data_IF_319862622813
#
_entry.id   IF_319862622813
#
_cell.length_a   1.000
_cell.length_b   1.000
_cell.length_c   1.000
_cell.angle_alpha   90.00
_cell.angle_beta   90.00
_cell.angle_gamma   90.00
#
_symmetry.space_group_name_H-M   'P 1'
#
loop_
_entity.id
_entity.type
_entity.pdbx_description
1 polymer ?
#
# COMPACT_ATOMS: atom_id res chain seq x y z
N UNK A 1 -13.36 -7.87 6.22
CA UNK A 1 -13.14 -9.34 5.24
C UNK A 1 -11.74 -10.37 6.22
N UNK A 2 -12.46 -11.15 6.10
CA UNK A 2 -11.36 -12.50 6.59
C UNK A 2 -10.34 -12.21 5.44
N UNK A 3 -9.39 -12.58 5.89
CA UNK A 3 -8.14 -13.28 5.03
C UNK A 3 -7.95 -14.17 4.16
N UNK A 4 -8.62 -15.01 3.88
CA UNK A 4 -8.80 -16.00 2.94
C UNK A 4 -9.69 -15.31 2.09
N UNK A 5 -10.71 -14.23 2.51
CA UNK A 5 -11.72 -13.65 1.04
C UNK A 5 -10.90 -12.90 0.58
N UNK A 6 -9.69 -11.96 1.49
CA UNK A 6 -8.56 -11.54 0.75
C UNK A 6 -8.01 -11.91 -0.27
N UNK A 7 -7.35 -12.85 0.12
CA UNK A 7 -6.33 -13.59 -0.75
C UNK A 7 -7.47 -14.35 -2.04
N UNK A 8 -8.64 -14.92 -1.95
CA UNK A 8 -9.21 -15.28 -2.75
C UNK A 8 -10.12 -14.20 -3.92
N UNK A 9 -10.11 -12.88 -3.78
CA UNK A 9 -10.56 -11.85 -4.23
C UNK A 9 -9.07 -10.89 -5.29
N UNK A 10 -8.11 -11.12 -4.75
CA UNK A 10 -6.72 -10.61 -4.88
C UNK A 10 -6.36 -12.00 -6.07
N UNK A 11 -6.37 -13.13 -5.95
CA UNK A 11 -5.90 -14.42 -6.65
C UNK A 11 -7.07 -14.00 -8.01
N UNK A 12 -8.24 -13.78 -7.93
CA UNK A 12 -9.30 -13.70 -9.17
C UNK A 12 -8.56 -12.64 -10.02
N UNK A 13 -8.32 -11.50 -9.18
CA UNK A 13 -7.95 -10.16 -10.01
C UNK A 13 -6.67 -10.28 -10.54
N UNK A 14 -6.16 -10.82 -10.34
CA UNK A 14 -4.49 -10.66 -10.43
C UNK A 14 -4.18 -10.79 -12.10
N UNK A 15 -4.64 -11.87 -12.69
CA UNK A 15 -4.72 -11.51 -14.56
C UNK A 15 -5.16 -10.10 -15.31
N UNK A 16 -5.82 -9.49 -15.04
CA UNK A 16 -6.66 -8.19 -15.10
C UNK A 16 -5.99 -7.46 -14.03
N UNK A 17 -5.46 -7.09 -13.34
CA UNK A 17 -5.11 -6.46 -12.56
C UNK A 17 -4.56 -4.91 -12.63
N UNK A 18 -3.25 -4.61 -13.66
CA UNK A 18 -2.87 -3.80 -14.01
C UNK A 18 -3.45 -3.43 -14.69
N UNK A 19 -4.38 -4.15 -15.72
CA UNK A 19 -5.23 -3.20 -17.04
C UNK A 19 -6.21 -2.62 -16.00
N UNK A 20 -6.92 -2.90 -15.30
CA UNK A 20 -8.19 -2.31 -14.56
C UNK A 20 -7.67 -1.02 -13.72
N UNK A 21 -6.35 -1.02 -13.57
CA UNK A 21 -5.76 -0.12 -13.13
C UNK A 21 -5.18 0.83 -13.89
N UNK A 22 -5.01 0.48 -14.93
CA UNK A 22 -4.38 1.98 -16.21
C UNK A 22 -4.51 3.09 -16.08
N UNK A 23 -5.65 2.81 -16.43
CA UNK A 23 -6.48 4.57 -16.00
C UNK A 23 -6.15 5.49 -14.82
N UNK A 24 -5.44 5.00 -13.93
CA UNK A 24 -5.34 5.63 -12.33
C UNK A 24 -3.61 5.72 -12.57
N UNK A 25 -2.94 5.61 -13.46
CA UNK A 25 -1.59 5.84 -13.76
C UNK A 25 -0.80 7.13 -13.49
N UNK A 26 -1.78 7.90 -13.79
CA UNK A 26 -1.00 8.94 -13.28
C UNK A 26 -1.09 9.94 -12.39
N UNK A 27 -2.41 9.15 -11.12
CA UNK A 27 -2.03 8.78 -9.84
C UNK A 27 -0.79 7.93 -9.18
N UNK A 28 -0.71 6.74 -9.53
CA UNK A 28 0.49 5.84 -9.41
C UNK A 28 1.74 6.26 -9.67
N UNK A 29 2.13 7.75 -10.51
CA UNK A 29 3.24 8.32 -11.27
C UNK A 29 3.46 9.82 -10.37
N UNK A 30 2.77 9.92 -10.16
CA UNK A 30 2.14 11.39 -9.29
C UNK A 30 2.91 10.76 -7.85
N UNK A 31 1.83 9.49 -7.31
CA UNK A 31 3.06 9.79 -5.88
C UNK A 31 4.03 8.95 -6.11
N UNK A 32 4.86 8.36 -6.81
CA UNK A 32 6.43 7.96 -6.99
C UNK A 32 7.28 8.80 -6.93
N UNK A 33 6.64 9.80 -8.22
CA UNK A 33 7.78 10.96 -8.49
C UNK A 33 7.84 11.51 -7.18
N UNK A 34 6.95 11.87 -6.33
CA UNK A 34 7.02 12.24 -5.19
C UNK A 34 7.70 11.44 -3.47
N UNK A 35 7.96 10.06 -3.86
CA UNK A 35 8.29 9.23 -2.87
C UNK A 35 9.63 9.06 -3.62
N UNK A 36 10.13 9.15 -4.52
CA UNK A 36 11.27 9.15 -4.89
C UNK A 36 12.60 10.35 -3.72
N UNK A 37 12.08 11.68 -3.84
CA UNK A 37 13.29 12.19 -2.97
C UNK A 37 12.82 11.69 -1.74
N UNK A 38 11.72 11.61 -1.31
CA UNK A 38 11.33 11.24 0.00
C UNK A 38 12.52 10.05 0.48
N UNK A 39 12.68 8.89 -0.40
CA UNK A 39 13.38 7.90 0.11
C UNK A 39 15.11 8.02 -0.33
N UNK A 40 15.27 8.75 -0.83
CA UNK A 40 16.49 9.06 -1.75
C UNK A 40 17.89 9.18 -0.61
N UNK A 41 17.36 9.71 0.57
CA UNK A 41 18.45 9.84 1.70
C UNK A 41 18.45 8.72 2.31
N UNK A 42 17.95 7.40 2.26
CA UNK A 42 18.34 6.16 2.39
C UNK A 42 19.48 5.94 1.73
N UNK A 43 20.35 4.41 1.95
CA UNK A 43 21.66 3.92 1.73
C UNK A 43 21.90 3.81 -0.01
N UNK A 44 23.06 3.72 -0.42
CA UNK A 44 23.18 3.48 -1.77
C UNK A 44 22.37 1.51 -1.91
N UNK A 45 22.58 1.03 -0.42
CA UNK A 45 22.69 -0.11 -0.69
C UNK A 45 21.64 -0.32 0.31
N UNK A 46 20.77 -0.21 0.36
CA UNK A 46 19.16 0.09 0.86
C UNK A 46 18.79 -0.96 1.05
N UNK A 47 18.06 -1.60 2.06
CA UNK A 47 17.07 -3.22 2.08
C UNK A 47 15.58 -2.81 2.12
N UNK A 48 14.76 -2.84 1.46
CA UNK A 48 13.33 -2.58 1.40
C UNK A 48 12.41 -3.51 1.55
N UNK A 49 11.64 -3.29 2.60
CA UNK A 49 10.42 -4.40 2.84
C UNK A 49 8.77 -3.74 1.67
N UNK A 50 8.50 -4.49 0.95
CA UNK A 50 7.50 -4.36 0.63
C UNK A 50 6.53 -5.23 0.84
N UNK A 51 5.37 -4.82 2.13
CA UNK A 51 4.19 -5.29 2.40
C UNK A 51 2.78 -4.81 1.49
N UNK A 52 2.43 -6.15 1.40
CA UNK A 52 1.04 -6.16 0.09
C UNK A 52 1.70 -5.54 -1.14
N UNK A 53 2.30 -6.34 -1.42
CA UNK A 53 3.26 -5.59 -3.20
C UNK A 53 2.38 -5.99 -4.35
N UNK A 54 1.38 -6.72 -3.79
CA UNK A 54 0.44 -7.03 -5.24
C UNK A 54 1.68 -7.64 -6.57
N UNK A 55 1.33 -7.17 -7.70
CA UNK A 55 2.05 -6.78 -9.07
C UNK A 55 3.19 -6.69 -8.99
N UNK A 56 3.47 -5.50 -7.56
CA UNK A 56 4.90 -5.13 -7.76
C UNK A 56 5.42 -4.21 -8.38
N UNK A 57 4.44 -2.73 -8.85
CA UNK A 57 4.96 -2.05 -9.70
C UNK A 57 5.78 -0.94 -9.05
N UNK A 58 5.19 -0.36 -8.02
CA UNK A 58 5.88 0.32 -7.15
C UNK A 58 7.54 0.09 -6.72
N UNK A 59 7.92 -1.69 -6.23
CA UNK A 59 9.00 -2.21 -6.39
C UNK A 59 10.37 -2.40 -7.60
N UNK A 60 9.29 -2.15 -8.82
CA UNK A 60 9.77 -2.24 -10.19
C UNK A 60 10.11 -0.70 -10.33
N UNK A 61 9.68 0.33 -10.09
CA UNK A 61 9.51 1.34 -10.29
C UNK A 61 11.25 2.13 -9.18
N UNK A 62 11.15 1.73 -7.70
CA UNK A 62 12.17 1.39 -6.87
C UNK A 62 13.18 1.07 -7.62
N UNK A 63 13.14 -0.34 -7.90
CA UNK A 63 14.48 -1.10 -8.38
C UNK A 63 15.23 -0.67 -9.46
N UNK A 64 14.48 0.47 -10.52
CA UNK A 64 14.69 1.18 -11.60
C UNK A 64 15.35 2.51 -11.13
N UNK A 65 15.15 2.70 -10.27
CA UNK A 65 15.67 4.26 -9.59
C UNK A 65 16.60 3.86 -8.96
N UNK A 66 16.83 2.90 -7.93
CA UNK A 66 17.96 3.03 -7.27
C UNK A 66 18.58 1.28 -6.98
N UNK A 67 19.50 0.97 -7.97
CA UNK A 67 20.47 0.11 -8.69
C UNK A 67 20.75 -0.81 -7.43
N UNK A 68 21.02 -0.50 -6.43
CA UNK A 68 22.02 -1.06 -5.42
C UNK A 68 20.97 -1.39 -3.94
N UNK A 69 19.36 -1.55 -4.34
CA UNK A 69 18.44 -1.58 -3.31
C UNK A 69 18.62 -2.94 -3.15
N UNK A 70 18.17 -3.96 -2.25
CA UNK A 70 17.19 -4.75 -2.15
C UNK A 70 15.51 -5.16 -1.69
N UNK A 71 15.25 -5.84 -2.46
CA UNK A 71 13.64 -6.35 -2.04
C UNK A 71 13.46 -7.28 -1.09
N UNK A 72 12.42 -7.13 -0.16
CA UNK A 72 11.82 -8.13 0.29
C UNK A 72 10.08 -8.28 0.15
N UNK A 73 9.50 -9.03 -0.64
CA UNK A 73 8.00 -8.75 -1.22
C UNK A 73 7.44 -9.71 -0.37
N UNK A 74 6.37 -9.20 0.16
CA UNK A 74 5.33 -9.84 1.15
C UNK A 74 4.30 -9.55 0.32
N UNK A 75 3.45 -10.84 0.44
CA UNK A 75 2.06 -11.04 -0.54
C UNK A 75 1.19 -12.22 -0.08
N UNK A 76 0.14 -12.00 0.07
CA UNK A 76 -0.71 -13.37 1.04
C UNK A 76 -1.43 -13.91 -0.62
N UNK A 77 -1.52 -13.07 -1.64
CA UNK A 77 -2.12 -13.78 -3.11
C UNK A 77 -0.84 -14.45 -3.73
N UNK A 78 -0.92 -15.77 -3.99
CA UNK A 78 0.04 -16.14 -4.91
C UNK A 78 0.09 -16.10 -5.96
N UNK A 79 -1.16 -15.52 -7.23
CA UNK A 79 -1.08 -15.10 -7.82
C UNK A 79 -0.84 -13.90 -8.35
N UNK A 80 -0.87 -12.76 -7.24
CA UNK A 80 -0.39 -11.40 -7.31
C UNK A 80 1.03 -11.98 -7.27
N UNK A 81 1.96 -12.40 -6.11
CA UNK A 81 3.12 -12.88 -5.99
C UNK A 81 3.78 -13.13 -7.34
N UNK A 82 2.99 -14.09 -8.11
CA UNK A 82 3.45 -14.17 -9.44
C UNK A 82 3.74 -13.73 -10.40
N UNK A 83 2.68 -12.34 -10.64
CA UNK A 83 3.02 -11.70 -11.31
C UNK A 83 3.85 -10.80 -10.85
N UNK A 84 4.17 -10.11 -9.80
CA UNK A 84 5.88 -9.17 -9.55
C UNK A 84 6.78 -10.11 -9.84
N UNK A 85 7.07 -11.73 -9.62
CA UNK A 85 8.37 -12.26 -10.25
C UNK A 85 7.97 -12.24 -11.66
N UNK A 86 7.36 -12.57 -11.90
CA UNK A 86 7.29 -12.41 -13.62
C UNK A 86 7.85 -11.24 -14.03
N UNK A 87 7.21 -9.52 -13.59
CA UNK A 87 7.75 -8.27 -13.72
C UNK A 87 9.01 -8.10 -13.20
N UNK A 88 9.64 -8.86 -12.05
CA UNK A 88 11.02 -8.48 -11.59
C UNK A 88 12.03 -9.30 -12.68
N UNK A 89 11.82 -10.21 -13.32
CA UNK A 89 12.44 -11.28 -14.43
C UNK A 89 12.28 -10.06 -15.23
N UNK A 90 11.57 -9.92 -15.64
CA UNK A 90 11.87 -9.17 -17.09
C UNK A 90 12.11 -7.57 -17.11
N UNK A 91 11.94 -7.07 -16.10
CA UNK A 91 12.92 -5.87 -15.86
C UNK A 91 14.79 -5.73 -15.44
N UNK A 92 14.69 -7.00 -15.00
CA UNK A 92 16.06 -7.67 -14.60
C UNK A 92 16.34 -7.71 -13.38
N UNK A 93 15.93 -7.50 -11.82
CA UNK A 93 16.36 -7.19 -11.02
C UNK A 93 15.66 -7.88 -9.70
N UNK A 94 15.58 -9.20 -10.82
CA UNK A 94 14.90 -10.57 -9.64
C UNK A 94 15.72 -10.72 -8.46
N UNK A 95 17.06 -11.03 -9.03
CA UNK A 95 17.96 -11.42 -8.33
C UNK A 95 18.15 -10.50 -6.76
N UNK A 96 17.68 -8.94 -7.03
CA UNK A 96 17.25 -8.51 -5.99
C UNK A 96 16.73 -8.45 -4.57
N UNK A 97 15.70 -9.53 -4.89
CA UNK A 97 14.42 -10.06 -4.59
C UNK A 97 14.04 -10.51 -4.28
N UNK A 98 13.75 -11.40 -2.75
CA UNK A 98 13.02 -12.25 -1.93
C UNK A 98 11.37 -11.92 -1.89
N UNK A 99 11.08 -13.16 -2.58
CA UNK A 99 9.46 -12.73 -2.64
C UNK A 99 8.92 -13.94 -1.20
N UNK A 100 8.19 -13.45 -0.31
CA UNK A 100 7.54 -14.15 0.47
C UNK A 100 6.03 -14.20 0.08
N UNK A 101 5.24 -15.11 0.00
CA UNK A 101 4.18 -15.91 -0.15
C UNK A 101 3.16 -16.18 1.35
N UNK A 102 2.06 -14.93 1.91
CA UNK A 102 1.75 -15.02 3.01
C UNK A 102 1.89 -13.66 3.67
N UNK A 103 1.09 -13.67 5.04
CA UNK A 103 1.06 -12.38 5.38
C UNK A 103 2.53 -11.78 6.20
N UNK A 104 2.36 -10.78 6.77
CA UNK A 104 3.39 -10.49 7.37
C UNK A 104 4.14 -11.48 8.49
N UNK A 105 3.10 -11.43 9.54
CA UNK A 105 3.13 -12.46 10.68
C UNK A 105 4.20 -13.24 10.22
N UNK A 106 3.89 -14.33 9.42
CA UNK A 106 4.84 -15.28 8.71
C UNK A 106 5.71 -15.47 7.84
N UNK A 107 6.37 -13.75 7.81
CA UNK A 107 7.97 -13.42 7.33
C UNK A 107 8.37 -13.70 8.15
N UNK A 108 9.60 -14.80 8.08
CA UNK A 108 10.83 -15.48 8.75
C UNK A 108 11.72 -13.93 9.75
N UNK A 109 12.11 -13.75 10.63
CA UNK A 109 13.04 -13.12 10.93
C UNK A 109 14.49 -12.83 10.18
N UNK A 110 14.63 -12.07 9.65
CA UNK A 110 15.42 -11.08 8.68
C UNK A 110 16.58 -9.96 9.51
N UNK A 111 17.75 -9.55 9.21
CA UNK A 111 18.23 -7.99 9.57
C UNK A 111 16.95 -6.94 8.78
N UNK A 112 17.06 -6.31 9.58
CA UNK A 112 16.31 -5.02 9.69
C UNK A 112 16.93 -4.45 8.67
N UNK A 113 15.57 -3.74 8.14
CA UNK A 113 15.45 -2.70 6.94
C UNK A 113 15.33 -2.08 7.28
N UNK A 114 15.78 -1.07 6.17
CA UNK A 114 16.05 0.74 5.94
C UNK A 114 14.92 1.31 5.54
N UNK A 115 13.84 0.71 4.84
CA UNK A 115 12.68 1.28 4.57
C UNK A 115 11.44 0.65 4.44
N UNK A 116 10.65 0.55 4.66
CA UNK A 116 9.12 -0.27 4.41
C UNK A 116 8.05 0.58 3.29
N UNK A 117 7.47 0.01 2.22
CA UNK A 117 6.22 0.54 1.30
C UNK A 117 4.99 -0.38 1.81
N UNK A 118 3.96 0.19 1.99
CA UNK A 118 2.70 -0.35 2.08
C UNK A 118 1.32 0.16 1.80
N UNK A 119 1.55 -0.15 -0.01
CA UNK A 119 0.29 0.75 -0.43
C UNK A 119 -1.37 0.36 -0.77
N UNK A 120 -2.10 0.95 -0.10
CA UNK A 120 -3.39 0.41 -0.36
C UNK A 120 -3.71 -1.40 0.73
N UNK A 121 -3.11 -1.22 1.10
CA UNK A 121 -3.17 -2.45 2.34
C UNK A 121 -4.24 -2.54 3.84
N UNK A 122 -3.41 -1.19 4.41
CA UNK A 122 -3.92 -1.49 6.06
C UNK A 122 -5.49 -1.20 5.79
N UNK A 123 -6.31 -0.40 4.72
CA UNK A 123 -7.50 -0.08 4.52
C UNK A 123 -8.16 -1.44 5.10
N UNK A 124 -7.87 -2.68 4.52
CA UNK A 124 -8.68 -3.99 4.92
C UNK A 124 -8.62 -4.33 5.96
N UNK A 125 -7.91 -4.11 6.84
CA UNK A 125 -7.82 -4.28 8.49
C UNK A 125 -8.89 -3.06 9.02
N UNK A 126 -10.09 -3.96 9.03
CA UNK A 126 -11.14 -3.13 9.55
C UNK A 126 -10.81 -2.90 10.97
N UNK A 127 -10.66 -3.53 12.02
CA UNK A 127 -10.66 -3.46 13.50
C UNK A 127 -8.49 -2.76 13.78
N UNK A 128 -9.40 -1.69 14.63
CA UNK A 128 -7.90 -0.73 14.81
C UNK A 128 -7.28 -1.31 15.67
N UNK A 129 -7.43 -1.83 16.64
CA UNK A 129 -6.23 -2.88 17.48
C UNK A 129 -5.73 -3.39 16.46
N UNK A 130 -5.88 -3.99 15.47
CA UNK A 130 -5.56 -5.06 14.75
C UNK A 130 -4.45 -4.55 13.65
N UNK A 131 -5.15 -3.18 13.31
CA UNK A 131 -4.34 -1.90 11.89
C UNK A 131 -3.06 -1.36 13.33
N UNK A 132 -3.25 -1.34 14.23
CA UNK A 132 -2.31 -0.55 15.27
C UNK A 132 -0.89 -1.91 14.94
N UNK A 133 -1.49 -2.99 15.49
CA UNK A 133 -0.73 -4.06 15.24
C UNK A 133 0.15 -4.60 14.07
N UNK A 134 -0.60 -4.82 13.24
CA UNK A 134 -0.25 -4.26 11.86
C UNK A 134 1.09 -3.52 11.20
N UNK A 135 1.11 -1.86 12.05
CA UNK A 135 1.60 -1.15 11.65
C UNK A 135 3.11 -1.73 12.44
N UNK A 136 3.15 -2.21 14.11
CA UNK A 136 3.89 -2.79 14.90
C UNK A 136 4.55 -3.49 14.12
N UNK A 137 3.86 -4.71 14.07
CA UNK A 137 4.82 -5.48 12.75
C UNK A 137 5.89 -5.11 11.67
N UNK A 138 5.42 -4.17 11.10
CA UNK A 138 6.55 -3.49 10.24
C UNK A 138 7.29 -2.32 10.68
N UNK A 139 6.82 -2.09 11.97
CA UNK A 139 8.48 -1.22 13.01
C UNK A 139 9.21 -2.00 13.76
N UNK A 140 9.06 -3.73 13.89
CA UNK A 140 9.63 -4.04 14.17
C UNK A 140 10.53 -4.35 13.46
N UNK A 141 10.23 -4.63 12.21
CA UNK A 141 11.47 -5.03 10.53
C UNK A 141 12.33 -4.27 10.63
N UNK A 142 11.91 -2.33 10.70
CA UNK A 142 12.98 -1.75 10.69
C UNK A 142 13.56 -1.22 11.57
N UNK A 143 14.66 -1.27 10.68
CA UNK A 143 15.92 -0.21 11.96
C UNK A 143 15.68 1.12 12.44
N UNK A 144 16.08 1.00 13.61
CA UNK A 144 15.55 2.30 14.49
C UNK A 144 15.89 3.88 13.32
N UNK A 145 14.84 4.65 13.04
CA UNK A 145 15.04 6.04 11.78
C UNK A 145 14.34 5.20 10.70
N UNK A 146 14.31 4.13 10.12
CA UNK A 146 13.91 3.41 9.25
C UNK A 146 12.36 3.57 8.94
N UNK A 147 12.54 3.77 7.44
CA UNK A 147 10.98 4.78 6.86
C UNK A 147 10.03 3.74 6.55
N UNK A 148 8.66 4.31 6.69
CA UNK A 148 7.72 3.65 5.94
C UNK A 148 6.87 4.96 5.19
N UNK A 149 6.92 4.20 3.54
CA UNK A 149 6.26 5.00 3.21
C UNK A 149 4.61 4.15 2.90
N UNK A 150 3.53 4.53 3.40
CA UNK A 150 2.16 4.39 3.42
C UNK A 150 1.00 5.13 2.65
N UNK A 151 0.54 4.32 2.02
CA UNK A 151 -1.04 4.66 1.20
C UNK A 151 -2.29 3.99 2.00
N UNK A 152 -3.23 4.64 2.13
CA UNK A 152 -4.88 4.21 2.16
C UNK A 152 -5.88 5.00 1.59
N UNK A 153 -7.26 4.41 1.64
CA UNK A 153 -8.33 5.19 1.26
C UNK A 153 -8.54 5.76 2.63
N UNK A 154 -8.60 7.33 2.35
CA UNK A 154 -8.71 7.92 3.42
C UNK A 154 -9.77 9.61 3.56
N UNK A 155 -10.76 9.80 4.36
CA UNK A 155 -11.90 10.21 4.14
C UNK A 155 -12.60 10.35 5.48
N UNK A 156 -13.01 11.88 5.80
CA UNK A 156 -14.26 11.91 6.71
C UNK A 156 -15.45 11.39 6.32
N UNK A 157 -15.97 10.23 6.73
CA UNK A 157 -16.84 9.84 5.13
C UNK A 157 -18.24 10.51 5.62
N UNK A 158 -18.62 11.27 6.91
CA UNK A 158 -20.17 11.75 6.70
C UNK A 158 -19.88 13.29 6.67
N UNK A 159 -18.70 14.04 6.22
CA UNK A 159 -18.76 14.99 5.33
C UNK A 159 -18.84 15.62 4.37
N UNK A 160 -19.31 17.24 4.04
CA UNK A 160 -19.87 17.25 2.68
C UNK A 160 -18.91 17.27 1.71
N UNK A 161 -17.62 17.31 2.01
CA UNK A 161 -16.34 17.13 0.79
C UNK A 161 -16.33 15.53 0.51
N UNK A 162 -16.99 14.45 1.42
CA UNK A 162 -16.72 13.06 1.06
C UNK A 162 -18.00 12.96 0.01
N UNK A 163 -19.29 13.50 0.03
CA UNK A 163 -20.43 13.63 -0.57
C UNK A 163 -20.35 13.73 -1.81
N UNK A 164 -18.73 14.89 -2.33
CA UNK A 164 -18.70 15.06 -3.30
C UNK A 164 -17.72 14.58 -4.45
N UNK A 165 -16.38 14.21 -3.74
CA UNK A 165 -15.69 13.57 -4.20
C UNK A 165 -15.64 12.27 -4.06
N UNK A 166 -16.72 11.27 -3.41
CA UNK A 166 -17.24 9.58 -3.55
C UNK A 166 -17.62 9.67 -5.34
N UNK A 167 -18.75 10.20 -5.36
CA UNK A 167 -18.68 9.95 -6.99
C UNK A 167 -18.43 10.18 -7.93
N UNK A 168 -17.04 11.18 -7.95
CA UNK A 168 -16.14 11.80 -8.94
C UNK A 168 -15.05 10.77 -8.67
N UNK A 169 -14.70 10.14 -7.32
CA UNK A 169 -13.88 9.00 -7.11
C UNK A 169 -14.15 7.40 -8.00
N UNK A 170 -15.90 7.44 -7.77
CA UNK A 170 -16.45 6.44 -8.55
C UNK A 170 -16.41 6.70 -10.03
N UNK A 171 -16.40 7.56 -10.67
CA UNK A 171 -16.56 7.79 -12.10
C UNK A 171 -15.13 7.71 -12.86
N UNK A 172 -14.46 8.45 -11.77
CA UNK A 172 -12.92 8.05 -12.60
C UNK A 172 -12.67 6.42 -12.50
N UNK A 173 -12.65 5.78 -11.44
CA UNK A 173 -12.49 3.74 -11.33
C UNK A 173 -13.66 3.28 -12.63
N UNK A 174 -14.29 3.57 -13.04
CA UNK A 174 -15.35 2.79 -13.55
C UNK A 174 -15.03 3.50 -15.18
N UNK A 175 -15.36 2.02 -15.89
CA UNK A 175 -15.09 2.60 -17.54
C UNK A 175 -16.71 2.89 -17.81
N UNK A 176 -18.02 2.95 -17.28
CA UNK A 176 -19.39 3.05 -17.37
C UNK A 176 -19.75 4.09 -17.12
N UNK A 177 -20.85 4.67 -17.22
CA UNK A 177 -21.87 5.36 -16.90
C UNK A 177 -22.33 4.94 -15.11
N UNK A 178 -21.78 5.95 -14.15
CA UNK A 178 -22.51 5.42 -12.54
C UNK A 178 -23.55 5.91 -12.48
N UNK A 179 -24.37 4.67 -12.21
CA UNK A 179 -25.62 4.82 -11.28
C UNK A 179 -25.59 5.12 -10.01
N UNK A 180 -26.66 5.91 -9.62
CA UNK A 180 -26.71 6.06 -8.08
C UNK A 180 -26.74 4.76 -7.05
N UNK A 181 -26.95 3.21 -7.81
CA UNK A 181 -27.24 2.19 -7.27
C UNK A 181 -25.23 1.45 -6.98
N UNK A 182 -25.03 1.95 -7.96
CA UNK A 182 -22.97 1.41 -8.05
C UNK A 182 -22.78 2.25 -7.03
N UNK A 183 -22.92 3.72 -6.56
CA UNK A 183 -22.48 4.48 -5.67
C UNK A 183 -22.68 4.35 -3.93
N UNK A 184 -23.90 3.57 -3.73
CA UNK A 184 -24.83 3.22 -2.86
C UNK A 184 -23.85 1.81 -2.31
N UNK A 185 -23.76 0.83 -3.24
CA UNK A 185 -23.09 -0.32 -3.07
C UNK A 185 -21.66 -0.19 -2.90
N UNK A 186 -20.52 0.62 -3.64
CA UNK A 186 -19.30 1.08 -3.23
C UNK A 186 -19.17 1.76 -1.63
N UNK A 187 -20.33 2.39 -1.44
CA UNK A 187 -20.17 3.03 -0.63
C UNK A 187 -20.73 2.21 0.96
N UNK A 188 -21.56 1.42 0.67
CA UNK A 188 -21.57 -0.03 1.56
C UNK A 188 -20.58 -0.65 1.43
N UNK A 189 -19.80 -1.06 0.85
CA UNK A 189 -18.42 -1.94 0.58
C UNK A 189 -17.52 -0.94 1.62
N UNK A 190 -17.07 0.41 1.52
CA UNK A 190 -15.95 1.36 2.25
C UNK A 190 -16.81 1.37 3.53
N UNK A 191 -17.29 0.91 4.13
CA UNK A 191 -18.22 1.30 5.34
C UNK A 191 -18.19 -0.08 5.96
N UNK A 192 -17.94 -1.06 5.11
CA UNK A 192 -17.93 -2.53 5.94
C UNK A 192 -16.54 -3.24 5.79
N UNK A 193 -16.03 -3.69 4.82
CA UNK A 193 -15.25 -4.11 4.03
C UNK A 193 -13.55 -3.56 3.78
N UNK A 194 -13.58 -1.68 3.65
CA UNK A 194 -12.81 -1.20 4.13
C UNK A 194 -12.69 -0.26 4.86
N UNK A 195 -11.92 -0.06 5.81
CA UNK A 195 -11.84 1.10 6.83
C UNK A 195 -11.34 2.37 6.35
N UNK A 196 -12.53 3.22 5.47
CA UNK A 196 -12.00 4.48 5.00
C UNK A 196 -12.45 5.31 6.61
N UNK A 197 -11.41 5.98 6.62
CA UNK A 197 -11.06 6.69 8.13
C UNK A 197 -10.49 8.08 7.70
N UNK A 198 -11.34 9.40 8.54
CA UNK A 198 -10.48 10.15 8.55
C UNK A 198 -8.75 10.17 8.27
N UNK A 199 -7.86 11.33 7.62
CA UNK A 199 -6.95 11.29 7.48
C UNK A 199 -6.26 11.40 8.99
N UNK A 200 -6.11 12.11 9.72
CA UNK A 200 -5.98 12.30 11.44
C UNK A 200 -5.92 11.08 12.38
N UNK A 201 -7.41 10.35 11.63
CA UNK A 201 -7.48 8.52 12.56
C UNK A 201 -6.14 7.96 11.73
N UNK A 202 -5.74 7.57 10.73
CA UNK A 202 -5.13 6.89 9.96
C UNK A 202 -3.55 7.15 10.05
N UNK A 203 -3.19 8.48 10.17
CA UNK A 203 -1.65 9.22 11.26
C UNK A 203 -1.85 8.77 12.86
N UNK A 204 -2.95 8.93 13.11
CA UNK A 204 -2.45 8.51 14.67
C UNK A 204 -2.76 6.56 14.90
N UNK A 205 -3.33 5.92 13.99
CA UNK A 205 -3.11 4.51 13.94
C UNK A 205 -1.58 3.96 13.89
N UNK A 206 -1.19 4.78 12.66
CA UNK A 206 0.35 4.28 12.38
C UNK A 206 1.59 4.83 13.96
N UNK A 207 1.44 6.20 14.29
CA UNK A 207 1.95 7.01 15.04
C UNK A 207 1.90 5.76 16.75
N UNK A 208 0.66 4.89 16.78
CA UNK A 208 0.43 4.13 17.43
C UNK A 208 1.44 2.80 17.22
N UNK A 209 1.41 2.35 15.99
CA UNK A 209 2.17 1.35 15.74
C UNK A 209 3.58 1.23 15.34
N UNK A 210 3.64 2.60 16.09
CA UNK A 210 5.48 2.45 16.70
C UNK A 210 6.39 3.50 16.07
N UNK A 211 5.67 4.46 15.09
CA UNK A 211 6.11 5.36 14.49
C UNK A 211 6.28 6.58 14.76
N UNK A 212 6.85 7.75 14.52
CA UNK A 212 7.01 9.35 14.53
C UNK A 212 5.24 9.63 13.84
N UNK A 213 5.61 10.83 14.27
CA UNK A 213 4.29 11.92 13.62
C UNK A 213 3.93 11.39 12.17
N UNK A 214 3.52 11.35 11.45
CA UNK A 214 3.29 11.12 9.65
C UNK A 214 3.18 12.33 9.40
N UNK A 215 4.14 12.23 8.53
CA UNK A 215 3.90 13.39 7.23
C UNK A 215 3.01 13.35 5.96
N UNK A 216 1.67 13.61 6.03
CA UNK A 216 1.15 13.56 5.34
C UNK A 216 1.53 14.32 3.86
N UNK A 217 1.94 13.48 2.55
CA UNK A 217 3.16 14.04 1.44
C UNK A 217 1.79 13.87 0.28
N UNK A 218 1.11 13.05 -0.02
CA UNK A 218 0.38 13.02 -1.16
C UNK A 218 -0.72 13.02 -1.06
N UNK A 219 -2.00 13.91 -2.01
CA UNK A 219 -3.39 13.09 -1.87
C UNK A 219 -3.73 13.09 -3.41
N UNK A 220 -4.74 11.94 -3.46
CA UNK A 220 -5.57 12.30 -4.81
C UNK A 220 -6.99 11.41 -4.90
N UNK A 221 -7.59 12.09 -4.97
CA UNK A 221 -9.47 11.48 -4.67
C UNK A 221 -9.17 11.47 -3.33
N UNK A 222 -9.50 10.01 -3.22
CA UNK A 222 -9.97 9.52 -1.51
C UNK A 222 -8.22 8.71 -1.48
N UNK A 223 -7.50 8.75 -2.28
CA UNK A 223 -5.96 7.85 -1.58
C UNK A 223 -4.89 8.96 -0.97
N UNK A 224 -4.96 8.67 0.04
CA UNK A 224 -3.37 9.28 0.99
C UNK A 224 -2.16 8.76 1.04
N UNK A 225 -1.46 9.69 1.20
CA UNK A 225 0.13 8.70 1.03
C UNK A 225 0.95 9.66 2.47
N UNK A 226 1.44 8.78 3.70
CA UNK A 226 2.28 9.56 4.25
C UNK A 226 3.62 9.06 4.40
N UNK A 227 4.51 9.80 4.95
CA UNK A 227 6.04 9.49 5.10
C UNK A 227 6.10 9.18 6.57
N UNK A 228 6.50 8.34 6.85
CA UNK A 228 6.84 8.02 8.62
C UNK A 228 8.21 7.93 8.95
N UNK A 229 8.81 8.04 10.58
CA UNK A 229 10.18 7.13 10.77
C UNK A 229 9.77 6.45 11.99
N UNK A 230 10.31 5.16 12.14
CA UNK A 230 10.22 4.21 13.09
C UNK A 230 10.63 4.92 14.58
N UNK A 231 10.57 4.99 15.37
CA UNK A 231 10.80 5.29 16.47
C UNK A 231 12.12 4.37 17.22
N UNK A 232 12.91 5.01 18.16
CA UNK A 232 13.53 4.17 19.02
C UNK A 232 13.48 3.12 19.72
#
# INVERSE_FOLDING_TARGET
MQPDQIISLFDQQAAGYDRQWAKTAAIRDCLYLLLEPLLSTLPDEARLLCVGVGTGQEMAHLAARFPGWTFTAVEPSGAMLERCRERAQAQGFADRCRFHEGFLETLPADAPFDAATCFLVSQFITDQEQRIGFFAQIARRLRAGGLLASTDLAAAVTSAAYEVLLPAWIRMMQAAEVSQESIDRIRAAYASDVAVLPPAEVEAIIAAGGFGAPARFFQAGLIHGWLSARRD
#
